data_IF_929689782125
#
_entry.id   IF_929689782125
#
_cell.length_a   1.000
_cell.length_b   1.000
_cell.length_c   1.000
_cell.angle_alpha   90.00
_cell.angle_beta   90.00
_cell.angle_gamma   90.00
#
_symmetry.space_group_name_H-M   'P 1'
#
loop_
_entity.id
_entity.type
_entity.pdbx_description
1 polymer ?
#
# COMPACT_ATOMS: atom_id res chain seq x y z
N UNK A 1 -34.74 -17.42 17.12
CA UNK A 1 -34.04 -16.39 16.81
C UNK A 1 -32.91 -16.38 16.20
N UNK A 2 -31.96 -17.11 16.38
CA UNK A 2 -30.44 -17.33 16.10
C UNK A 2 -30.35 -17.95 14.30
N UNK A 3 -31.67 -18.84 13.91
CA UNK A 3 -31.58 -19.23 12.54
C UNK A 3 -32.16 -17.69 11.61
N UNK A 4 -32.32 -16.73 12.18
CA UNK A 4 -33.11 -15.61 11.34
C UNK A 4 -31.55 -14.95 10.71
N UNK A 5 -30.35 -14.48 11.59
CA UNK A 5 -28.79 -13.69 11.71
C UNK A 5 -28.27 -14.69 10.15
N UNK A 6 -28.44 -16.23 10.15
CA UNK A 6 -27.35 -16.39 9.15
C UNK A 6 -28.13 -16.90 7.85
N UNK A 7 -29.46 -16.72 7.65
CA UNK A 7 -30.27 -16.52 5.96
C UNK A 7 -29.51 -15.31 5.59
N UNK A 8 -29.53 -14.11 6.38
CA UNK A 8 -29.28 -12.84 5.52
C UNK A 8 -27.76 -12.49 5.07
N UNK A 9 -26.97 -13.00 5.32
CA UNK A 9 -25.59 -12.79 5.28
C UNK A 9 -25.14 -13.37 3.99
N UNK A 10 -26.12 -14.10 3.59
CA UNK A 10 -25.61 -14.31 2.08
C UNK A 10 -26.59 -14.16 0.92
N UNK A 11 -27.73 -13.48 1.15
CA UNK A 11 -28.57 -13.20 0.02
C UNK A 11 -28.74 -11.32 0.24
N UNK A 12 -27.42 -10.68 -0.27
CA UNK A 12 -28.17 -9.07 -0.70
C UNK A 12 -28.74 -8.97 -1.60
N UNK A 13 -29.59 -7.81 -0.63
CA UNK A 13 -30.45 -7.49 -2.33
C UNK A 13 -29.67 -6.32 -3.45
N UNK A 14 -30.05 -6.37 -4.44
CA UNK A 14 -29.41 -6.41 -5.56
C UNK A 14 -28.79 -4.75 -5.30
N UNK A 15 -27.21 -4.20 -5.94
CA UNK A 15 -26.89 -2.95 -5.23
C UNK A 15 -26.56 -2.81 -3.50
N UNK A 16 -26.62 -3.66 -2.91
CA UNK A 16 -26.42 -3.56 -1.66
C UNK A 16 -24.45 -3.88 -1.68
N UNK A 17 -24.05 -3.08 -0.89
CA UNK A 17 -22.41 -3.28 -0.67
C UNK A 17 -22.19 -4.32 0.52
N UNK A 18 -21.66 -5.17 -0.05
CA UNK A 18 -20.89 -6.39 0.87
C UNK A 18 -19.54 -6.11 1.70
N UNK A 19 -19.92 -5.70 2.97
CA UNK A 19 -18.63 -4.96 3.79
C UNK A 19 -18.03 -6.51 4.26
N UNK A 20 -18.38 -7.48 3.84
CA UNK A 20 -17.17 -8.83 4.06
C UNK A 20 -16.49 -9.17 2.69
N UNK A 21 -16.83 -8.56 1.88
CA UNK A 21 -16.43 -9.19 0.25
C UNK A 21 -14.57 -8.55 0.68
N UNK A 22 -14.05 -10.04 -0.10
CA UNK A 22 -12.33 -9.65 0.30
C UNK A 22 -11.85 -9.59 -1.27
N UNK A 23 -11.10 -8.77 -1.38
CA UNK A 23 -10.63 -8.16 -3.10
C UNK A 23 -9.80 -9.66 -3.36
N UNK A 24 -9.28 -10.26 -4.26
CA UNK A 24 -9.01 -11.68 -4.92
C UNK A 24 -7.62 -11.60 -4.67
N UNK A 25 -6.72 -10.61 -4.77
CA UNK A 25 -4.93 -10.47 -4.29
C UNK A 25 -4.85 -10.65 -2.75
N UNK A 26 -5.74 -9.89 -1.79
CA UNK A 26 -6.00 -10.09 -0.03
C UNK A 26 -6.13 -12.00 0.10
N UNK A 27 -7.67 -12.33 -0.53
CA UNK A 27 -7.72 -13.92 -0.64
C UNK A 27 -6.86 -14.59 -1.10
N UNK A 28 -6.00 -14.45 -2.35
CA UNK A 28 -5.19 -15.19 -2.57
C UNK A 28 -3.46 -15.23 -1.50
N UNK A 29 -3.38 -13.79 -1.30
CA UNK A 29 -2.14 -13.76 0.13
C UNK A 29 -2.87 -14.65 1.00
N UNK A 30 -3.83 -14.28 1.89
CA UNK A 30 -4.16 -15.09 3.19
C UNK A 30 -4.13 -17.26 2.64
N UNK A 31 -4.41 -17.51 1.55
CA UNK A 31 -4.21 -18.49 1.10
C UNK A 31 -2.94 -19.43 1.20
N UNK A 32 -2.16 -18.54 0.47
CA UNK A 32 -0.67 -18.75 0.21
C UNK A 32 -0.04 -18.99 1.78
N UNK A 33 -0.51 -17.92 2.76
CA UNK A 33 0.05 -18.04 4.49
C UNK A 33 -0.40 -19.15 4.58
N UNK A 34 -1.97 -19.71 4.67
CA UNK A 34 -2.53 -20.32 5.48
C UNK A 34 -2.10 -22.10 5.02
N UNK A 35 -1.77 -21.78 3.63
CA UNK A 35 -1.23 -22.94 2.87
C UNK A 35 0.67 -24.01 3.94
N UNK A 36 0.84 -22.88 3.99
CA UNK A 36 2.58 -22.46 4.60
C UNK A 36 2.70 -22.61 5.84
N UNK A 37 1.32 -22.70 6.73
CA UNK A 37 1.40 -22.32 8.49
C UNK A 37 0.19 -23.86 8.59
N UNK A 38 -0.20 -24.67 7.94
CA UNK A 38 -0.35 -26.33 8.26
C UNK A 38 -1.67 -26.43 8.85
N UNK A 39 -2.70 -24.55 8.20
CA UNK A 39 -3.82 -24.36 9.05
C UNK A 39 -3.92 -23.84 10.16
N UNK A 40 -2.76 -23.37 11.13
CA UNK A 40 -2.73 -23.20 12.29
C UNK A 40 -2.92 -21.07 12.11
N UNK A 41 -4.46 -20.95 11.88
CA UNK A 41 -5.03 -19.20 11.34
C UNK A 41 -4.61 -18.43 12.58
N UNK A 42 -4.51 -18.88 13.51
CA UNK A 42 -4.31 -17.75 14.46
C UNK A 42 -3.28 -17.16 14.81
N UNK A 43 -2.16 -17.58 14.39
CA UNK A 43 -0.70 -16.80 14.35
C UNK A 43 -0.86 -16.13 12.92
N UNK A 44 -2.08 -15.91 11.92
CA UNK A 44 -1.99 -14.50 11.10
C UNK A 44 -2.30 -12.95 11.39
N UNK A 45 -1.81 -12.57 12.35
CA UNK A 45 -1.90 -11.19 12.41
C UNK A 45 -1.31 -10.30 11.24
N UNK A 46 -2.97 -9.56 10.73
CA UNK A 46 -2.83 -8.54 10.06
C UNK A 46 -1.56 -7.49 10.20
N UNK A 47 -0.16 -7.67 9.73
CA UNK A 47 0.78 -6.65 10.01
C UNK A 47 1.20 -6.64 8.50
N UNK A 48 1.51 -5.43 7.66
CA UNK A 48 1.32 -4.80 6.92
C UNK A 48 3.18 -4.73 6.50
N UNK A 49 4.14 -5.75 7.18
CA UNK A 49 5.40 -6.21 6.76
C UNK A 49 5.12 -7.45 6.32
N UNK A 50 6.17 -7.63 5.28
CA UNK A 50 6.49 -9.16 4.15
C UNK A 50 7.10 -9.63 5.36
N UNK A 51 7.02 -10.29 6.83
CA UNK A 51 7.40 -10.96 7.66
C UNK A 51 6.52 -12.37 6.66
N UNK A 52 7.85 -12.89 5.89
CA UNK A 52 7.82 -14.08 5.56
C UNK A 52 7.55 -15.38 7.08
N UNK A 53 6.40 -15.97 6.81
CA UNK A 53 6.54 -16.72 8.34
C UNK A 53 6.94 -17.82 7.51
N UNK A 54 8.31 -18.10 8.56
CA UNK A 54 9.29 -19.02 9.00
C UNK A 54 7.87 -20.05 9.80
N UNK A 55 6.94 -20.70 9.50
CA UNK A 55 5.80 -20.99 9.64
C UNK A 55 7.03 -22.72 9.72
N UNK A 56 7.69 -23.39 10.37
CA UNK A 56 8.21 -24.11 9.99
C UNK A 56 9.68 -24.32 10.75
N UNK A 57 9.98 -25.55 10.47
CA UNK A 57 11.66 -25.85 11.47
C UNK A 57 12.78 -25.28 10.29
N UNK A 58 13.65 -24.17 10.27
CA UNK A 58 14.15 -23.53 9.67
C UNK A 58 15.42 -24.70 9.35
N UNK A 59 15.33 -24.98 7.68
CA UNK A 59 15.92 -25.68 7.15
C UNK A 59 17.39 -25.22 6.83
N UNK A 60 18.26 -25.66 6.92
CA UNK A 60 19.65 -25.75 6.64
C UNK A 60 19.80 -24.43 5.18
N UNK A 61 19.54 -24.61 4.22
CA UNK A 61 18.83 -23.90 2.89
C UNK A 61 18.47 -22.43 3.39
N UNK A 62 17.23 -22.45 4.18
CA UNK A 62 16.44 -21.40 4.69
C UNK A 62 17.16 -20.03 4.97
N UNK A 63 17.91 -21.05 6.18
CA UNK A 63 19.10 -20.03 7.09
C UNK A 63 20.54 -19.40 5.91
N UNK A 64 20.55 -20.60 5.36
CA UNK A 64 21.87 -19.66 4.35
C UNK A 64 21.52 -18.84 3.54
N UNK A 65 19.87 -19.11 2.57
CA UNK A 65 19.70 -18.03 2.22
C UNK A 65 19.34 -16.91 3.30
N UNK A 66 18.91 -17.22 3.92
CA UNK A 66 18.05 -15.43 4.76
C UNK A 66 20.12 -14.90 5.42
N UNK A 67 20.83 -15.47 5.75
CA UNK A 67 22.19 -15.09 6.00
C UNK A 67 22.76 -13.80 4.93
N UNK A 68 22.69 -14.83 3.84
CA UNK A 68 22.88 -14.02 2.13
C UNK A 68 21.91 -12.86 2.00
N UNK A 69 20.67 -13.00 2.09
CA UNK A 69 19.79 -11.45 2.40
C UNK A 69 20.34 -10.46 3.31
N UNK A 70 20.35 -10.84 4.52
CA UNK A 70 20.98 -9.69 5.19
C UNK A 70 22.11 -8.83 5.15
N UNK A 71 23.15 -10.06 4.90
CA UNK A 71 24.62 -9.77 4.16
C UNK A 71 24.36 -8.45 3.07
N UNK A 72 23.60 -8.74 2.24
CA UNK A 72 23.04 -8.03 1.10
C UNK A 72 22.24 -6.43 1.92
N UNK A 73 21.39 -7.02 2.60
CA UNK A 73 21.10 -5.63 3.02
C UNK A 73 21.97 -4.72 4.23
N UNK A 74 22.95 -5.38 4.53
CA UNK A 74 24.09 -4.48 5.29
C UNK A 74 24.71 -3.77 4.14
N UNK A 75 25.00 -4.65 2.77
CA UNK A 75 25.73 -4.02 2.01
C UNK A 75 25.36 -2.36 1.01
N UNK A 76 24.07 -2.17 1.27
CA UNK A 76 23.37 -1.39 1.13
C UNK A 76 23.96 0.19 1.64
N UNK A 77 24.57 1.25 0.90
CA UNK A 77 24.90 2.51 1.17
C UNK A 77 23.58 2.97 2.04
N UNK A 78 23.64 3.43 3.52
CA UNK A 78 22.08 4.07 3.67
C UNK A 78 23.25 5.65 3.78
N UNK A 79 21.81 6.30 3.90
CA UNK A 79 22.09 7.59 4.30
C UNK A 79 21.35 8.26 5.36
N UNK A 80 21.59 9.02 5.94
CA UNK A 80 21.19 9.57 7.32
C UNK A 80 19.80 9.79 6.96
N UNK A 81 18.99 9.45 8.23
CA UNK A 81 17.46 10.36 8.10
C UNK A 81 17.68 12.09 7.93
N UNK A 82 18.18 12.35 8.98
CA UNK A 82 18.33 14.14 8.42
C UNK A 82 18.50 14.34 7.02
N UNK A 83 19.55 13.98 6.48
CA UNK A 83 20.13 14.20 5.17
C UNK A 83 18.89 14.03 4.11
N UNK A 84 18.51 13.00 4.79
CA UNK A 84 16.78 12.49 3.63
C UNK A 84 15.80 13.77 3.26
N UNK A 85 15.55 13.92 4.94
CA UNK A 85 14.29 14.97 5.74
C UNK A 85 14.66 16.13 5.20
N UNK A 86 15.95 16.70 5.07
CA UNK A 86 16.32 17.92 4.41
C UNK A 86 16.15 18.28 3.25
N UNK A 87 16.62 16.84 2.22
CA UNK A 87 16.17 16.96 0.74
C UNK A 87 15.01 16.96 0.28
N UNK A 88 14.18 16.19 1.04
CA UNK A 88 12.99 16.18 1.08
C UNK A 88 12.17 17.31 1.12
N UNK A 89 12.56 17.99 2.37
CA UNK A 89 11.92 19.56 2.41
C UNK A 89 12.45 20.63 1.27
N UNK A 90 13.85 20.21 1.32
CA UNK A 90 14.27 21.50 0.27
C UNK A 90 12.97 21.47 -1.14
N UNK A 91 13.20 20.29 -1.32
CA UNK A 91 12.71 19.73 -2.64
C UNK A 91 11.05 20.12 -3.04
N UNK A 92 10.46 19.73 -1.82
CA UNK A 92 8.81 20.23 -1.55
C UNK A 92 8.96 21.83 -1.63
N UNK A 93 10.26 22.19 -1.00
CA UNK A 93 9.52 23.86 -0.93
C UNK A 93 9.94 24.88 -1.70
N UNK A 94 10.74 23.85 -3.01
CA UNK A 94 11.39 24.26 -4.27
C UNK A 94 9.75 24.36 -4.96
N UNK A 95 9.02 23.55 -4.94
CA UNK A 95 8.09 22.89 -6.10
C UNK A 95 6.66 23.74 -5.28
N UNK A 96 6.79 24.22 -4.42
CA UNK A 96 5.06 24.15 -3.73
C UNK A 96 4.25 25.84 -4.46
N UNK A 97 5.43 26.69 -4.97
CA UNK A 97 4.70 27.50 -6.05
C UNK A 97 3.88 26.58 -7.08
N UNK A 98 4.60 25.66 -7.48
CA UNK A 98 3.90 25.23 -8.73
C UNK A 98 2.71 23.93 -8.47
N UNK A 99 2.48 23.73 -7.10
CA UNK A 99 1.08 22.94 -6.33
C UNK A 99 -0.35 23.84 -6.36
N UNK A 100 -0.86 23.49 -7.06
CA UNK A 100 -2.43 24.16 -7.14
C UNK A 100 -2.75 23.87 -5.72
N UNK A 101 -3.01 22.82 -5.08
CA UNK A 101 -2.87 22.60 -3.88
C UNK A 101 -2.75 23.78 -2.36
N UNK A 102 -1.19 24.28 -2.38
CA UNK A 102 -0.54 25.58 -1.79
C UNK A 102 -1.08 26.76 -2.40
N UNK A 103 -0.51 26.76 -3.17
CA UNK A 103 -0.56 28.04 -4.50
C UNK A 103 -1.73 28.47 -5.42
N UNK A 104 -2.47 29.15 -5.18
CA UNK A 104 -3.46 29.14 -6.22
C UNK A 104 -2.80 29.66 -7.82
N UNK A 105 -3.44 28.87 -8.31
CA UNK A 105 -2.41 29.30 -10.09
C UNK A 105 -3.13 30.78 -9.94
N UNK A 106 -2.28 31.07 -10.91
CA UNK A 106 -2.12 33.08 -11.77
C UNK A 106 -3.36 32.52 -12.53
N UNK A 107 -3.64 31.02 -13.18
CA UNK A 107 -5.08 31.06 -13.70
C UNK A 107 -6.10 30.47 -13.39
N UNK A 108 -7.05 30.48 -13.70
CA UNK A 108 -8.12 29.30 -13.04
C UNK A 108 -8.02 28.00 -13.44
N UNK A 109 -8.04 27.24 -12.11
CA UNK A 109 -8.28 25.66 -12.12
C UNK A 109 -8.93 25.54 -13.34
N UNK A 110 -8.72 24.47 -14.30
CA UNK A 110 -9.66 24.03 -15.05
C UNK A 110 -10.67 23.10 -14.83
N UNK A 111 -10.45 22.58 -13.47
CA UNK A 111 -11.45 21.62 -13.05
C UNK A 111 -12.09 22.47 -11.77
N UNK A 112 -12.67 23.09 -11.81
CA UNK A 112 -13.56 24.37 -10.99
C UNK A 112 -13.97 25.30 -12.02
N UNK A 113 -13.72 25.57 -12.77
CA UNK A 113 -14.40 26.86 -13.66
C UNK A 113 -14.53 26.46 -15.56
N UNK A 114 -14.09 25.42 -15.51
CA UNK A 114 -14.24 24.89 -16.68
C UNK A 114 -13.47 25.52 -18.12
N UNK A 115 -12.50 26.07 -17.76
CA UNK A 115 -11.69 27.22 -18.38
C UNK A 115 -10.25 26.11 -18.49
N UNK A 116 -9.84 26.18 -19.99
CA UNK A 116 -8.56 25.54 -20.46
C UNK A 116 -7.96 26.11 -20.78
N UNK A 117 -7.52 27.26 -20.52
CA UNK A 117 -6.45 28.54 -20.62
C UNK A 117 -5.45 28.17 -20.25
N UNK A 118 -4.93 27.53 -19.24
CA UNK A 118 -3.83 27.07 -18.28
C UNK A 118 -3.61 25.99 -19.22
N UNK A 119 -4.09 24.56 -19.71
CA UNK A 119 -3.66 23.71 -20.80
C UNK A 119 -3.24 24.50 -22.39
N UNK A 120 -3.83 25.35 -22.25
CA UNK A 120 -3.65 26.10 -23.89
C UNK A 120 -2.23 27.16 -23.95
N UNK A 121 -1.69 27.76 -22.76
CA UNK A 121 -0.54 28.39 -22.53
C UNK A 121 0.62 27.51 -22.41
N UNK A 122 0.65 25.99 -22.03
CA UNK A 122 1.06 25.08 -21.83
C UNK A 122 1.80 24.58 -22.82
N UNK A 123 0.98 24.64 -23.96
CA UNK A 123 1.06 24.11 -25.41
C UNK A 123 2.21 24.68 -26.19
N UNK A 124 2.36 26.09 -25.83
CA UNK A 124 2.94 27.09 -26.90
C UNK A 124 3.86 27.31 -26.54
N UNK A 125 4.77 26.63 -25.21
CA UNK A 125 6.72 26.98 -24.62
C UNK A 125 7.39 25.68 -25.39
#
# INVERSE_FOLDING_TARGET
>A
MLHYITFNLFDFQPGTVITTEIDYKKLKRYKELATLANGDINSLQPLQIPVKPNIGKPTVESIKKEITAMRLKLDRRNIKLSKIADTYITYFEQYAEYDPFFTPPEFSNPWLLDNVEVWDCDKHS
#
